data_IF_886181878161
#
_entry.id   IF_886181878161
#
_cell.length_a   1.000
_cell.length_b   1.000
_cell.length_c   1.000
_cell.angle_alpha   90.00
_cell.angle_beta   90.00
_cell.angle_gamma   90.00
#
_symmetry.space_group_name_H-M   'P 1'
#
loop_
_entity.id
_entity.type
_entity.pdbx_description
1 polymer ?
#
# COMPACT_ATOMS: atom_id res chain seq x y z
N UNK A 1 3.24 -17.31 26.88
CA UNK A 1 3.40 -17.09 26.36
C UNK A 1 3.19 -16.91 25.31
N UNK A 2 3.22 -16.26 25.45
CA UNK A 2 3.28 -15.66 24.85
C UNK A 2 3.26 -15.83 24.10
N UNK A 3 3.55 -15.68 24.08
CA UNK A 3 4.31 -15.39 23.04
C UNK A 3 3.14 -15.54 21.84
N UNK A 4 3.00 -15.86 21.29
CA UNK A 4 2.90 -15.73 20.17
C UNK A 4 2.15 -14.42 19.43
N UNK A 5 2.11 -14.05 19.84
CA UNK A 5 1.68 -12.85 19.37
C UNK A 5 3.04 -12.12 18.57
N UNK A 6 3.93 -12.39 18.56
CA UNK A 6 4.95 -12.14 17.63
C UNK A 6 4.45 -12.21 16.74
N UNK A 7 4.11 -13.34 16.14
CA UNK A 7 4.04 -14.03 14.79
C UNK A 7 3.06 -12.98 14.25
N UNK A 8 2.21 -12.24 15.21
CA UNK A 8 1.68 -11.20 14.02
C UNK A 8 2.30 -9.70 13.85
N UNK A 9 3.50 -10.08 13.55
CA UNK A 9 3.91 -8.43 13.43
C UNK A 9 3.70 -7.78 11.34
N UNK A 10 3.62 -7.00 11.31
CA UNK A 10 2.76 -6.36 10.64
C UNK A 10 3.80 -6.19 9.66
N UNK A 11 3.34 -6.90 8.39
CA UNK A 11 4.51 -6.58 6.65
C UNK A 11 4.46 -5.35 6.32
N UNK A 12 5.69 -4.65 6.24
CA UNK A 12 5.85 -3.57 5.72
C UNK A 12 6.28 -3.23 4.16
N UNK A 13 5.61 -3.09 3.43
CA UNK A 13 6.01 -3.16 1.44
C UNK A 13 6.34 -1.72 0.93
N UNK A 14 6.96 -1.07 0.36
CA UNK A 14 7.33 -0.10 -0.34
C UNK A 14 7.12 -0.56 -1.45
N UNK A 15 6.07 0.62 -2.27
CA UNK A 15 5.36 0.27 -3.90
C UNK A 15 6.02 1.62 -4.09
N UNK A 16 5.92 1.15 -5.42
CA UNK A 16 6.42 2.99 -5.93
C UNK A 16 5.20 2.67 -7.36
N UNK A 17 4.65 4.23 -7.44
CA UNK A 17 3.18 4.18 -8.10
C UNK A 17 3.55 6.01 -8.92
N UNK A 18 3.60 5.59 -9.81
CA UNK A 18 3.34 6.83 -10.91
C UNK A 18 2.59 7.34 -11.03
N UNK A 19 2.36 8.41 -11.50
CA UNK A 19 1.56 9.90 -11.77
C UNK A 19 0.47 10.37 -10.80
N UNK A 20 1.00 10.33 -9.36
CA UNK A 20 0.62 10.31 -7.98
C UNK A 20 1.94 12.00 -8.24
N UNK A 21 0.70 13.46 -8.32
CA UNK A 21 1.16 14.82 -8.56
C UNK A 21 1.07 15.88 -7.38
N UNK A 22 -0.16 15.38 -6.21
CA UNK A 22 -0.71 16.38 -5.30
C UNK A 22 -0.84 15.62 -4.63
N UNK A 23 -1.35 15.52 -2.96
CA UNK A 23 -2.11 14.93 -1.87
C UNK A 23 -3.28 14.37 -2.21
N UNK A 24 -3.94 15.09 -2.95
CA UNK A 24 -5.62 14.50 -3.59
C UNK A 24 -5.01 13.39 -3.97
N UNK A 25 -4.27 12.89 -4.78
CA UNK A 25 -3.93 11.29 -5.71
C UNK A 25 -3.24 10.88 -4.43
N UNK A 26 -2.80 11.05 -3.15
CA UNK A 26 -2.18 10.42 -2.20
C UNK A 26 -3.38 9.51 -1.60
N UNK A 27 -4.50 10.92 -1.02
CA UNK A 27 -6.02 10.19 -0.81
C UNK A 27 -6.40 8.56 -1.68
N UNK A 28 -6.23 8.75 -2.85
CA UNK A 28 -6.77 8.26 -3.80
C UNK A 28 -6.14 7.21 -3.56
N UNK A 29 -4.99 6.84 -3.98
CA UNK A 29 -4.14 5.49 -4.24
C UNK A 29 -4.67 5.13 -2.62
N UNK A 30 -3.93 5.42 -1.47
CA UNK A 30 -4.62 5.04 -0.09
C UNK A 30 -5.71 4.79 0.06
N UNK A 31 -6.52 5.22 -0.39
CA UNK A 31 -8.00 4.84 0.06
C UNK A 31 -8.19 3.72 -0.74
N UNK A 32 -7.88 3.21 -1.62
CA UNK A 32 -8.10 2.27 -2.92
C UNK A 32 -7.41 0.81 -2.37
N UNK A 33 -5.90 1.18 -1.66
CA UNK A 33 -5.18 0.16 -0.97
C UNK A 33 -5.42 -0.40 0.19
N UNK A 34 -6.08 0.60 0.79
CA UNK A 34 -6.78 0.18 2.16
C UNK A 34 -7.96 -0.59 2.08
N UNK A 35 -8.66 -1.11 1.08
CA UNK A 35 -9.78 -1.66 1.08
C UNK A 35 -9.02 -3.33 1.10
N UNK A 36 -8.04 -3.30 0.82
CA UNK A 36 -7.45 -5.14 0.54
C UNK A 36 -7.46 -5.21 1.89
N UNK A 37 -7.90 -7.08 1.60
CA UNK A 37 -8.36 -7.16 3.13
C UNK A 37 -7.17 -7.32 3.65
N UNK A 38 -6.50 -7.13 5.13
CA UNK A 38 -5.49 -7.56 5.73
C UNK A 38 -4.57 -6.26 5.72
N UNK A 39 -5.09 -5.14 4.87
CA UNK A 39 -4.17 -3.82 5.31
C UNK A 39 -5.17 -3.12 6.52
N UNK A 40 -3.12 -2.84 7.17
CA UNK A 40 -3.65 -2.08 8.28
C UNK A 40 -3.61 -0.65 8.00
N UNK A 41 -2.94 -0.02 7.33
CA UNK A 41 -2.50 1.31 7.21
C UNK A 41 -1.65 1.56 5.63
N UNK A 42 -2.17 2.52 5.27
CA UNK A 42 -1.32 2.91 3.49
C UNK A 42 -0.79 4.29 4.01
N UNK A 43 0.60 4.62 3.39
CA UNK A 43 1.13 6.19 3.12
C UNK A 43 1.12 6.05 2.27
N UNK A 44 0.69 7.55 1.32
CA UNK A 44 1.39 7.36 -0.09
C UNK A 44 2.04 9.30 -0.14
N UNK A 45 3.02 8.75 -0.34
CA UNK A 45 3.51 10.50 -0.76
C UNK A 45 3.74 10.48 -2.14
N UNK A 46 3.05 11.48 -2.39
CA UNK A 46 3.09 12.08 -3.84
C UNK A 46 4.51 12.21 -4.47
N UNK A 47 5.40 13.00 -3.53
CA UNK A 47 6.65 13.98 -3.83
C UNK A 47 7.81 12.57 -4.37
N UNK A 48 7.53 11.62 -4.11
CA UNK A 48 8.58 10.47 -3.94
C UNK A 48 7.99 9.67 -5.15
N UNK A 49 6.57 9.65 -5.19
CA UNK A 49 6.12 8.43 -5.60
C UNK A 49 5.81 7.13 -4.77
N UNK A 50 6.22 7.05 -3.68
CA UNK A 50 6.15 5.86 -2.64
C UNK A 50 5.06 5.92 -1.88
N UNK A 51 4.65 4.65 -1.92
CA UNK A 51 3.71 3.99 -0.77
C UNK A 51 3.80 2.90 -0.10
N UNK A 52 3.57 3.39 1.36
CA UNK A 52 4.02 2.16 2.56
C UNK A 52 2.99 1.82 2.70
N UNK A 53 2.74 0.26 2.79
CA UNK A 53 1.22 -0.55 2.89
C UNK A 53 1.91 -1.11 4.01
N UNK A 54 1.13 -1.18 5.45
CA UNK A 54 1.34 -2.29 6.66
C UNK A 54 0.28 -2.83 6.25
N UNK A 55 0.32 -4.28 6.24
CA UNK A 55 -0.46 -5.12 6.57
C UNK A 55 -0.54 -6.42 7.60
N UNK A 56 -1.09 -7.01 7.94
CA UNK A 56 -0.99 -8.31 8.49
C UNK A 56 -0.58 -9.66 7.55
N UNK A 57 -0.56 -9.60 6.46
CA UNK A 57 0.11 -10.82 6.00
C UNK A 57 0.73 -10.12 4.59
N UNK A 58 1.67 -10.74 4.15
CA UNK A 58 2.06 -10.00 2.99
C UNK A 58 1.03 -9.97 1.84
N UNK A 59 1.06 -8.97 1.01
CA UNK A 59 0.12 -8.51 0.19
C UNK A 59 0.57 -9.26 -1.12
N UNK A 60 -0.45 -9.38 -2.32
CA UNK A 60 -0.10 -10.06 -3.65
C UNK A 60 -0.08 -8.54 -4.38
N UNK A 61 0.98 -8.86 -5.02
CA UNK A 61 1.34 -7.79 -6.04
C UNK A 61 -0.06 -7.15 -7.10
N UNK A 62 -0.41 -8.31 -7.46
CA UNK A 62 -1.72 -8.00 -8.29
C UNK A 62 -2.41 -7.26 -7.06
N UNK A 63 -3.20 -7.98 -6.40
CA UNK A 63 -4.03 -7.11 -5.47
C UNK A 63 -3.95 -5.49 -5.37
N UNK A 64 -2.47 -4.98 -5.01
CA UNK A 64 -1.80 -3.60 -5.09
C UNK A 64 -2.11 -3.35 -6.75
N UNK A 65 -1.67 -3.93 -7.55
CA UNK A 65 -1.88 -3.00 -8.93
C UNK A 65 -3.17 -2.69 -8.72
N UNK A 66 -3.95 -3.70 -9.00
CA UNK A 66 -5.86 -3.83 -9.07
C UNK A 66 -6.25 -2.60 -8.43
N UNK A 67 -5.37 -2.48 -7.22
CA UNK A 67 -6.09 -1.00 -6.31
C UNK A 67 -5.44 0.25 -6.96
N UNK A 68 -3.93 0.06 -7.23
CA UNK A 68 -3.40 1.67 -7.75
C UNK A 68 -4.08 1.88 -9.16
N UNK A 69 -4.73 0.73 -9.97
CA UNK A 69 -5.33 1.14 -11.64
C UNK A 69 -6.53 1.57 -11.23
N UNK A 70 -7.62 0.85 -9.96
CA UNK A 70 -8.33 1.63 -9.83
C UNK A 70 -8.64 2.94 -9.07
N UNK A 71 -8.10 3.33 -8.54
CA UNK A 71 -7.09 4.90 -8.72
C UNK A 71 -7.09 5.77 -9.27
N UNK A 72 -6.35 5.08 -10.59
CA UNK A 72 -6.16 5.71 -12.08
C UNK A 72 -4.80 6.12 -12.31
N UNK A 73 -3.91 5.40 -11.52
CA UNK A 73 -2.59 5.21 -11.73
C UNK A 73 -2.42 4.15 -11.59
N UNK A 74 -0.91 4.05 -11.90
CA UNK A 74 -0.31 2.74 -12.45
C UNK A 74 1.34 2.37 -11.30
N UNK A 75 1.23 0.97 -10.90
CA UNK A 75 2.06 0.99 -9.95
C UNK A 75 3.19 0.43 -10.79
N UNK A 76 4.44 1.19 -10.50
CA UNK A 76 5.46 1.13 -10.87
C UNK A 76 6.28 -0.04 -10.37
N UNK A 77 5.80 -1.02 -9.20
CA UNK A 77 6.80 -1.77 -8.65
C UNK A 77 7.05 -1.62 -7.54
N UNK A 78 7.84 -2.32 -7.18
CA UNK A 78 8.25 -2.32 -5.27
C UNK A 78 9.55 -0.66 -5.57
N UNK A 79 9.65 -0.25 -4.28
CA UNK A 79 10.77 0.37 -4.03
C UNK A 79 11.94 0.00 -3.24
#
# INVERSE_FOLDING_TARGET
MTAQTDTTSPVTTLYKVSGMSCGHCEGAVSGEISQITGVSSVTAVASTGEVTVVSANPLDDEAVRAAVDEAGFELAGRA
#
